data_IF_158583827510
#
_entry.id   IF_158583827510
#
_cell.length_a   1.000
_cell.length_b   1.000
_cell.length_c   1.000
_cell.angle_alpha   90.00
_cell.angle_beta   90.00
_cell.angle_gamma   90.00
#
_symmetry.space_group_name_H-M   'P 1'
#
loop_
_entity.id
_entity.type
_entity.pdbx_description
1 polymer ?
#
# COMPACT_ATOMS: atom_id res chain seq x y z
N UNK A 1 -64.10 5.59 43.01
CA UNK A 1 -62.95 6.50 42.05
C UNK A 1 -61.85 5.31 41.89
N UNK A 2 -61.59 4.74 40.74
CA UNK A 2 -60.16 3.63 41.01
C UNK A 2 -60.40 3.08 39.72
N UNK A 3 -59.70 3.90 38.83
CA UNK A 3 -58.90 3.17 37.44
C UNK A 3 -58.96 1.55 37.62
N UNK A 4 -58.38 0.69 36.50
CA UNK A 4 -56.49 0.76 36.17
C UNK A 4 -56.87 0.94 34.42
N UNK A 5 -56.11 1.99 33.87
CA UNK A 5 -55.25 1.86 32.51
C UNK A 5 -54.60 1.14 32.74
N UNK A 6 -54.68 0.32 31.47
CA UNK A 6 -53.58 -0.74 30.74
C UNK A 6 -53.60 -1.76 29.94
N UNK A 7 -53.16 -1.07 28.19
CA UNK A 7 -52.87 -2.37 27.52
C UNK A 7 -52.67 -1.29 26.28
N UNK A 8 -51.56 -0.74 25.91
CA UNK A 8 -51.45 -0.12 24.82
C UNK A 8 -49.70 0.09 24.53
N UNK A 9 -48.63 -0.23 26.00
CA UNK A 9 -47.59 -0.04 25.63
C UNK A 9 -46.38 -1.30 25.23
N UNK A 10 -47.08 -2.45 24.96
CA UNK A 10 -46.05 -3.39 24.86
C UNK A 10 -45.58 -3.78 22.97
N UNK A 11 -46.57 -3.47 22.07
CA UNK A 11 -45.84 -2.96 20.87
C UNK A 11 -44.74 -2.23 19.95
N UNK A 12 -44.94 -1.15 20.88
CA UNK A 12 -43.53 -0.31 20.52
C UNK A 12 -42.17 -0.29 20.91
N UNK A 13 -41.65 -1.47 21.75
CA UNK A 13 -40.61 -1.37 21.90
C UNK A 13 -40.14 -2.80 21.29
N UNK A 14 -40.54 -3.58 20.71
CA UNK A 14 -39.76 -4.77 19.39
C UNK A 14 -39.46 -4.13 18.32
N UNK A 15 -39.94 -3.08 17.48
CA UNK A 15 -39.60 -2.53 16.27
C UNK A 15 -38.36 -1.52 16.26
N UNK A 16 -37.98 -1.05 17.66
CA UNK A 16 -36.71 -0.24 17.81
C UNK A 16 -35.27 -1.21 17.44
N UNK A 17 -35.73 -2.06 18.30
CA UNK A 17 -34.04 -3.54 18.23
C UNK A 17 -34.09 -4.07 17.41
N UNK A 18 -34.41 -4.32 16.39
CA UNK A 18 -34.11 -4.72 14.83
C UNK A 18 -33.48 -3.76 13.63
N UNK A 19 -33.33 -2.55 14.22
CA UNK A 19 -32.90 -1.38 13.63
C UNK A 19 -31.22 -1.27 13.25
N UNK A 20 -30.73 -1.67 14.78
CA UNK A 20 -29.36 -1.74 15.01
C UNK A 20 -28.41 -2.62 14.85
N UNK A 21 -28.69 -3.87 13.67
CA UNK A 21 -27.68 -5.09 13.59
C UNK A 21 -27.89 -5.05 12.33
N UNK A 22 -27.68 -3.60 11.56
CA UNK A 22 -27.08 -3.82 10.40
C UNK A 22 -26.16 -2.84 10.07
N UNK A 23 -25.68 -2.11 10.95
CA UNK A 23 -24.29 -1.44 11.21
C UNK A 23 -23.14 -1.90 11.33
N UNK A 24 -23.11 -3.23 11.57
CA UNK A 24 -21.87 -3.76 11.87
C UNK A 24 -20.83 -5.33 11.37
N UNK A 25 -21.44 -4.96 10.37
CA UNK A 25 -20.42 -5.90 9.63
C UNK A 25 -19.89 -4.77 8.61
N UNK A 26 -19.40 -4.01 8.27
CA UNK A 26 -18.67 -3.38 6.85
C UNK A 26 -17.19 -4.35 7.07
N UNK A 27 -17.16 -5.33 5.93
CA UNK A 27 -15.70 -6.14 5.77
C UNK A 27 -15.14 -5.20 5.90
N UNK A 28 -13.85 -4.78 7.04
CA UNK A 28 -12.93 -4.05 7.01
C UNK A 28 -11.91 -4.40 5.94
N UNK A 29 -12.33 -3.52 4.83
CA UNK A 29 -11.55 -3.06 3.88
C UNK A 29 -10.19 -2.78 4.06
N UNK A 30 -9.77 -3.62 3.71
CA UNK A 30 -8.48 -4.17 3.64
C UNK A 30 -7.95 -2.88 2.98
N UNK A 31 -7.64 -1.45 3.40
CA UNK A 31 -6.55 -0.31 2.32
C UNK A 31 -5.85 -1.12 1.69
N UNK A 32 -6.18 -1.25 0.57
CA UNK A 32 -5.10 -1.32 -0.41
C UNK A 32 -4.09 -0.85 -0.20
N UNK A 33 -2.42 -0.82 -0.09
CA UNK A 33 -1.32 -0.01 0.04
C UNK A 33 -1.56 1.52 -1.25
N UNK A 34 -1.65 2.25 -0.55
CA UNK A 34 -1.74 3.11 -1.45
C UNK A 34 -0.09 3.44 -1.96
N UNK A 35 -0.12 3.37 -3.30
CA UNK A 35 1.11 3.14 -4.11
C UNK A 35 1.45 4.95 -4.56
N UNK A 36 0.25 5.56 -4.41
CA UNK A 36 0.18 7.27 -5.38
C UNK A 36 0.63 8.38 -4.23
N UNK A 37 0.69 7.96 -3.09
CA UNK A 37 1.51 8.98 -2.27
C UNK A 37 2.48 9.59 -2.78
N UNK A 38 2.46 11.02 -2.78
CA UNK A 38 3.72 12.03 -2.80
C UNK A 38 4.52 11.25 -1.77
N UNK A 39 5.92 11.07 -2.32
CA UNK A 39 7.22 10.83 -1.70
C UNK A 39 7.98 11.91 -1.76
N UNK A 40 8.81 12.87 -2.72
CA UNK A 40 9.54 13.76 -2.70
C UNK A 40 9.56 14.34 -4.42
N UNK A 41 9.91 15.47 -4.31
CA UNK A 41 10.12 15.86 -5.96
C UNK A 41 11.07 16.61 -5.87
N UNK A 42 12.25 16.80 -7.25
CA UNK A 42 13.11 17.29 -7.46
C UNK A 42 12.54 17.79 -8.76
N UNK A 43 13.44 18.96 -9.02
CA UNK A 43 13.25 20.34 -9.95
C UNK A 43 14.34 20.74 -10.27
N UNK A 44 14.74 20.88 -11.57
CA UNK A 44 15.58 21.89 -12.20
C UNK A 44 14.92 23.03 -11.79
N UNK A 45 16.09 24.16 -11.40
CA UNK A 45 16.17 25.57 -11.30
C UNK A 45 15.81 26.24 -13.15
N UNK A 46 16.48 26.03 -13.86
CA UNK A 46 16.61 26.24 -14.98
C UNK A 46 14.75 26.00 -15.51
N UNK A 47 14.52 26.79 -16.05
CA UNK A 47 13.02 26.84 -16.60
C UNK A 47 13.23 26.83 -18.54
N UNK A 48 12.90 25.99 -19.12
CA UNK A 48 12.43 26.18 -20.29
C UNK A 48 12.17 27.30 -20.72
N UNK A 49 13.02 27.82 -21.83
CA UNK A 49 12.10 29.02 -22.38
C UNK A 49 12.27 28.08 -23.80
N UNK A 50 10.51 28.62 -23.96
CA UNK A 50 9.35 28.07 -25.20
C UNK A 50 9.18 28.71 -25.75
N UNK A 51 9.47 29.53 -26.63
CA UNK A 51 8.16 30.75 -27.64
C UNK A 51 7.63 29.98 -28.58
N UNK A 52 8.12 29.01 -28.84
CA UNK A 52 7.63 28.20 -30.10
C UNK A 52 6.60 26.75 -29.53
N UNK A 53 7.02 26.61 -28.44
CA UNK A 53 6.03 25.47 -27.95
C UNK A 53 6.28 24.18 -28.16
N UNK A 54 7.65 23.87 -28.72
CA UNK A 54 8.38 23.06 -28.98
C UNK A 54 8.55 22.07 -28.08
N UNK A 55 9.39 22.34 -26.86
CA UNK A 55 9.83 21.63 -25.50
C UNK A 55 8.65 20.83 -24.90
N UNK A 56 7.57 22.04 -24.74
CA UNK A 56 5.98 21.55 -24.04
C UNK A 56 5.31 20.42 -25.01
N UNK A 57 5.37 19.82 -26.01
CA UNK A 57 4.99 19.30 -27.21
C UNK A 57 6.25 17.61 -26.79
N UNK A 58 7.19 18.12 -26.76
CA UNK A 58 8.01 16.92 -26.98
C UNK A 58 8.04 16.26 -25.38
N UNK A 59 7.74 17.17 -24.17
CA UNK A 59 7.75 16.60 -23.05
C UNK A 59 6.35 16.01 -22.82
N UNK A 60 4.87 16.72 -23.34
CA UNK A 60 4.30 15.97 -23.40
C UNK A 60 4.02 14.68 -24.02
N UNK A 61 4.87 14.57 -25.69
CA UNK A 61 4.92 13.02 -26.24
C UNK A 61 5.76 12.07 -25.32
N UNK A 62 6.77 12.54 -24.70
CA UNK A 62 7.77 11.48 -23.51
C UNK A 62 6.71 11.19 -22.26
N UNK A 63 5.94 11.85 -21.93
CA UNK A 63 5.51 11.56 -20.66
C UNK A 63 4.42 10.70 -21.27
N UNK A 64 3.46 11.00 -22.47
CA UNK A 64 2.48 9.98 -23.03
C UNK A 64 2.54 8.78 -23.07
N UNK A 65 4.31 8.61 -23.86
CA UNK A 65 5.36 7.81 -24.25
C UNK A 65 5.18 6.59 -22.81
N UNK A 66 5.65 7.05 -22.20
CA UNK A 66 6.42 6.70 -20.67
C UNK A 66 4.93 6.05 -19.99
N UNK A 67 3.83 6.99 -19.84
CA UNK A 67 2.47 6.46 -19.07
C UNK A 67 1.96 5.13 -20.23
N UNK A 68 1.86 5.24 -21.11
CA UNK A 68 1.59 3.95 -22.04
C UNK A 68 2.06 3.03 -22.08
N UNK A 69 3.72 2.92 -22.02
CA UNK A 69 4.50 1.77 -21.77
C UNK A 69 4.15 1.09 -20.45
N UNK A 70 3.95 1.82 -19.55
CA UNK A 70 3.73 1.63 -18.13
C UNK A 70 2.99 0.48 -17.73
N UNK A 71 1.51 0.49 -18.76
CA UNK A 71 0.70 -0.71 -19.12
C UNK A 71 1.14 -2.06 -19.27
N UNK A 72 2.63 -1.91 -19.85
CA UNK A 72 3.26 -3.23 -19.99
C UNK A 72 5.05 -3.76 -19.41
N UNK A 73 4.79 -2.67 -18.97
CA UNK A 73 6.53 -3.24 -18.13
C UNK A 73 6.10 -2.31 -17.31
N UNK A 74 7.23 -2.86 -15.86
CA UNK A 74 7.48 -1.64 -14.76
C UNK A 74 8.81 -1.25 -14.96
N UNK A 75 9.37 -0.77 -15.76
CA UNK A 75 10.30 -0.04 -15.92
C UNK A 75 10.70 0.19 -17.36
N UNK A 76 10.47 1.45 -17.98
CA UNK A 76 11.20 1.84 -19.45
C UNK A 76 11.49 3.30 -20.03
N UNK A 77 12.46 3.67 -20.71
CA UNK A 77 13.17 4.87 -21.29
C UNK A 77 12.43 5.22 -22.36
N UNK A 78 12.25 6.24 -22.51
CA UNK A 78 11.72 7.11 -23.68
C UNK A 78 12.54 8.49 -24.15
N UNK A 79 13.00 8.91 -25.48
CA UNK A 79 13.35 10.19 -25.62
C UNK A 79 12.06 10.42 -26.49
N UNK A 80 12.16 11.88 -26.94
CA UNK A 80 11.29 12.77 -28.04
C UNK A 80 12.15 13.84 -28.19
N UNK A 81 12.00 14.38 -29.53
CA UNK A 81 12.37 15.45 -29.98
C UNK A 81 14.10 15.10 -30.34
N UNK A 82 14.70 15.99 -30.69
CA UNK A 82 16.09 15.92 -31.63
C UNK A 82 16.98 17.23 -31.65
N UNK A 83 18.14 16.51 -31.48
CA UNK A 83 19.62 17.96 -31.07
C UNK A 83 18.90 18.80 -29.71
N UNK A 84 19.08 20.03 -29.50
CA UNK A 84 18.90 20.47 -28.76
C UNK A 84 17.86 20.47 -27.93
N UNK A 85 16.64 19.91 -28.48
CA UNK A 85 14.90 19.82 -28.36
C UNK A 85 14.63 18.58 -27.85
N UNK A 86 16.15 17.46 -27.58
CA UNK A 86 15.46 16.25 -27.12
C UNK A 86 15.70 16.01 -25.64
N UNK A 87 14.45 15.75 -25.33
CA UNK A 87 14.29 14.88 -23.56
C UNK A 87 14.00 13.63 -23.55
N UNK A 88 15.23 13.32 -22.49
CA UNK A 88 14.58 11.77 -21.97
C UNK A 88 14.42 11.51 -21.03
N UNK A 89 13.99 10.52 -20.83
CA UNK A 89 13.12 10.09 -19.63
C UNK A 89 12.73 8.76 -18.96
N UNK A 90 12.28 8.61 -18.04
CA UNK A 90 11.66 7.18 -17.75
C UNK A 90 10.55 7.17 -16.36
N UNK A 91 10.15 6.01 -16.55
CA UNK A 91 9.57 5.64 -15.20
C UNK A 91 10.16 4.26 -14.40
N UNK A 92 10.01 4.13 -13.14
CA UNK A 92 10.80 2.97 -12.93
C UNK A 92 9.28 2.47 -11.61
N UNK A 93 8.64 1.73 -11.71
CA UNK A 93 7.77 1.20 -10.83
C UNK A 93 8.24 0.23 -10.05
N UNK A 94 7.64 -0.33 -8.49
CA UNK A 94 8.12 -0.83 -7.50
C UNK A 94 8.04 -2.63 -7.95
N UNK A 95 8.70 -2.73 -7.98
CA UNK A 95 8.74 -4.57 -8.23
C UNK A 95 8.32 -5.64 -8.07
N UNK A 96 7.37 -4.86 -7.17
CA UNK A 96 5.93 -6.31 -6.68
C UNK A 96 4.75 -5.45 -6.94
N UNK A 97 4.72 -4.38 -7.95
CA UNK A 97 3.41 -3.91 -8.09
C UNK A 97 3.06 -4.69 -9.60
N UNK A 98 2.15 -5.32 -9.87
CA UNK A 98 1.48 -5.42 -10.76
C UNK A 98 1.21 -4.72 -12.14
N UNK A 99 1.50 -4.96 -13.62
CA UNK A 99 1.27 -3.75 -14.53
C UNK A 99 0.11 -2.82 -14.39
N UNK A 100 -0.92 -3.18 -14.45
CA UNK A 100 -2.11 -2.54 -13.87
C UNK A 100 -1.69 -1.29 -12.61
N UNK A 101 -1.17 -1.72 -11.52
CA UNK A 101 -0.71 -1.08 -10.22
C UNK A 101 0.42 -0.23 -10.94
N UNK A 102 1.48 -0.07 -11.30
CA UNK A 102 2.03 0.53 -12.19
C UNK A 102 1.65 1.69 -13.16
N UNK A 103 0.72 1.37 -14.19
CA UNK A 103 0.09 2.05 -15.09
C UNK A 103 -0.45 3.19 -14.18
N UNK A 104 -1.33 2.21 -12.95
CA UNK A 104 -2.03 3.56 -11.81
C UNK A 104 -1.01 4.66 -11.65
N UNK A 105 -0.06 4.49 -11.05
CA UNK A 105 0.71 4.96 -10.23
C UNK A 105 1.45 6.39 -11.46
N UNK A 106 2.05 5.59 -12.40
CA UNK A 106 2.36 6.20 -13.54
C UNK A 106 1.51 7.62 -13.73
N UNK A 107 0.51 7.05 -14.63
CA UNK A 107 0.09 8.05 -14.88
C UNK A 107 -0.59 9.46 -14.15
N UNK A 108 -0.29 9.38 -12.89
CA UNK A 108 -0.51 10.53 -11.76
C UNK A 108 0.68 11.65 -11.84
N UNK A 109 2.20 10.81 -12.27
CA UNK A 109 2.98 11.67 -12.04
C UNK A 109 3.24 12.99 -13.10
N UNK A 110 2.50 12.86 -14.28
CA UNK A 110 2.45 14.18 -15.52
C UNK A 110 2.00 14.82 -14.85
N UNK A 111 0.40 15.08 -14.15
CA UNK A 111 -0.40 16.31 -13.57
C UNK A 111 0.23 16.61 -12.54
N UNK A 112 0.88 15.57 -11.77
CA UNK A 112 1.89 16.08 -10.22
C UNK A 112 3.60 16.87 -10.86
N UNK A 113 4.24 16.52 -11.65
CA UNK A 113 5.19 17.38 -12.12
C UNK A 113 4.78 18.46 -12.72
N UNK A 114 3.79 18.86 -13.74
CA UNK A 114 3.67 20.34 -14.31
C UNK A 114 3.25 20.65 -12.74
N UNK A 115 2.10 20.79 -12.15
CA UNK A 115 1.64 21.42 -10.79
C UNK A 115 3.33 21.68 -9.77
N UNK A 116 3.93 20.65 -9.90
CA UNK A 116 5.13 20.56 -8.25
C UNK A 116 6.63 21.21 -9.11
N UNK A 117 6.66 21.30 -10.44
CA UNK A 117 7.90 21.94 -11.02
C UNK A 117 7.59 22.60 -12.11
N UNK A 118 6.51 22.83 -12.66
CA UNK A 118 5.96 23.96 -13.54
C UNK A 118 6.75 23.10 -14.96
N UNK A 119 7.74 24.39 -15.72
CA UNK A 119 8.80 24.17 -16.82
C UNK A 119 10.15 24.57 -16.69
N UNK A 120 10.40 22.89 -15.75
CA UNK A 120 11.46 22.87 -14.91
C UNK A 120 12.18 21.87 -16.74
N UNK A 121 13.37 22.14 -16.90
CA UNK A 121 14.06 21.62 -17.61
C UNK A 121 14.51 20.42 -17.59
N UNK A 122 14.53 19.70 -16.63
CA UNK A 122 14.44 18.25 -15.98
C UNK A 122 13.56 18.18 -14.29
N UNK A 123 13.01 17.04 -13.90
CA UNK A 123 12.69 17.04 -12.66
C UNK A 123 12.11 15.53 -12.96
N UNK A 124 11.86 15.39 -11.37
CA UNK A 124 11.68 13.73 -10.63
C UNK A 124 10.24 13.94 -9.72
N UNK A 125 9.16 13.13 -10.11
CA UNK A 125 8.49 12.94 -8.83
C UNK A 125 8.50 11.58 -8.51
N UNK A 126 8.83 11.26 -7.23
CA UNK A 126 8.45 10.03 -6.55
C UNK A 126 7.52 9.92 -5.63
N UNK A 127 6.38 8.58 -6.34
CA UNK A 127 5.43 8.45 -5.43
C UNK A 127 5.89 6.95 -4.66
N UNK A 128 4.79 6.64 -3.82
CA UNK A 128 5.21 5.20 -2.80
C UNK A 128 5.32 4.11 -3.67
N UNK A 129 4.94 4.24 -4.89
CA UNK A 129 5.10 2.61 -5.64
C UNK A 129 5.69 3.30 -6.96
N UNK A 130 5.80 4.38 -7.60
CA UNK A 130 6.85 4.47 -8.82
C UNK A 130 7.08 5.69 -8.94
N UNK A 131 8.23 6.03 -9.59
CA UNK A 131 8.37 7.67 -9.73
C UNK A 131 8.93 7.68 -11.63
N UNK A 132 8.69 9.08 -11.98
CA UNK A 132 9.10 9.46 -13.12
C UNK A 132 9.82 10.37 -13.41
N UNK A 133 11.04 10.73 -14.04
CA UNK A 133 12.11 11.09 -14.47
C UNK A 133 12.26 11.71 -14.99
N UNK A 134 12.52 13.06 -16.29
CA UNK A 134 12.59 13.58 -17.18
C UNK A 134 13.77 14.76 -17.20
N UNK A 135 14.84 14.42 -18.71
CA UNK A 135 15.67 15.95 -18.07
C UNK A 135 16.36 16.20 -19.48
N UNK A 136 16.44 17.32 -19.77
CA UNK A 136 17.21 18.04 -21.18
C UNK A 136 18.61 17.06 -21.50
N UNK A 137 18.54 17.15 -22.97
CA UNK A 137 20.15 16.94 -23.51
C UNK A 137 20.93 17.80 -22.98
N UNK A 138 21.87 16.61 -22.27
CA UNK A 138 23.30 17.61 -21.43
C UNK A 138 22.66 18.04 -20.09
N UNK A 139 21.64 17.83 -19.86
CA UNK A 139 21.68 17.91 -18.48
C UNK A 139 22.88 17.17 -17.25
N UNK A 140 22.91 17.89 -16.01
CA UNK A 140 23.85 17.62 -15.55
C UNK A 140 23.84 16.14 -15.12
N UNK A 141 24.70 15.42 -15.25
CA UNK A 141 25.02 13.78 -14.78
C UNK A 141 25.26 13.77 -12.89
N UNK A 142 24.49 13.01 -12.06
CA UNK A 142 24.95 13.11 -10.86
C UNK A 142 25.77 11.52 -10.55
N UNK A 143 26.48 11.04 -9.65
CA UNK A 143 26.74 9.44 -9.55
C UNK A 143 25.55 8.79 -8.53
N UNK A 144 25.65 7.37 -9.17
CA UNK A 144 24.51 7.21 -8.81
C UNK A 144 23.64 6.45 -7.99
N UNK A 145 24.45 6.80 -6.70
CA UNK A 145 24.44 6.83 -5.10
C UNK A 145 24.29 8.60 -4.93
N UNK A 146 23.82 9.46 -5.28
CA UNK A 146 23.47 11.03 -5.09
C UNK A 146 22.37 10.59 -4.13
N UNK A 147 22.60 11.16 -2.85
CA UNK A 147 21.50 11.45 -1.91
C UNK A 147 20.40 12.34 -2.67
N UNK A 148 19.26 11.72 -2.55
CA UNK A 148 17.81 12.46 -2.93
C UNK A 148 16.89 13.03 -1.93
N UNK A 149 16.48 11.89 -1.12
CA UNK A 149 16.22 12.36 0.20
C UNK A 149 16.06 10.79 1.11
N UNK A 150 15.10 11.14 2.06
CA UNK A 150 14.98 10.62 3.76
C UNK A 150 13.83 10.16 3.94
N UNK A 151 13.07 9.06 5.10
CA UNK A 151 11.86 9.27 5.82
C UNK A 151 12.49 8.59 7.02
N UNK A 152 12.78 9.37 7.94
CA UNK A 152 13.06 8.52 9.44
C UNK A 152 11.69 7.85 9.75
N UNK A 153 11.14 7.14 10.69
CA UNK A 153 10.47 6.94 11.60
C UNK A 153 10.82 7.42 13.28
N UNK A 154 9.65 7.25 13.60
CA UNK A 154 10.02 7.27 15.58
C UNK A 154 11.16 6.12 15.93
N UNK A 155 11.88 6.71 17.00
CA UNK A 155 13.03 6.29 17.49
C UNK A 155 12.49 5.06 18.37
N UNK A 156 13.77 4.35 18.68
CA UNK A 156 13.29 3.31 19.77
C UNK A 156 13.77 3.90 21.11
N UNK A 157 12.61 3.42 21.61
CA UNK A 157 12.20 4.59 22.96
C UNK A 157 13.12 3.50 24.43
N UNK A 158 13.35 2.00 24.17
CA UNK A 158 14.18 1.11 24.71
C UNK A 158 15.97 0.89 24.35
N UNK A 159 16.29 0.82 25.37
CA UNK A 159 18.27 0.74 24.92
C UNK A 159 17.89 -0.70 24.64
N UNK A 160 17.29 -1.48 24.77
CA UNK A 160 16.97 -3.36 24.62
C UNK A 160 16.50 -3.62 22.90
N UNK A 161 16.19 -2.80 22.98
CA UNK A 161 14.88 -2.75 21.90
C UNK A 161 15.59 -2.36 20.42
N UNK A 162 16.64 -0.93 20.87
CA UNK A 162 17.48 -0.84 19.76
C UNK A 162 18.49 -1.47 19.53
N UNK A 163 19.39 -2.18 20.49
CA UNK A 163 20.24 -2.73 20.27
C UNK A 163 19.74 -4.60 19.18
N UNK A 164 18.32 -4.93 19.74
CA UNK A 164 17.84 -5.96 18.61
C UNK A 164 17.77 -5.52 16.71
N UNK A 165 17.07 -3.99 17.08
CA UNK A 165 17.00 -3.67 16.05
C UNK A 165 18.65 -3.70 15.28
N UNK A 166 19.09 -2.95 15.85
CA UNK A 166 20.70 -3.09 14.96
C UNK A 166 20.93 -4.58 14.37
N UNK A 167 20.89 -5.40 15.39
CA UNK A 167 21.42 -6.59 15.09
C UNK A 167 20.73 -7.37 13.90
N UNK A 168 19.27 -7.31 13.98
CA UNK A 168 18.27 -7.96 13.25
C UNK A 168 18.45 -6.75 11.74
N UNK A 169 18.38 -5.60 11.98
CA UNK A 169 18.56 -5.05 10.36
C UNK A 169 19.71 -4.76 10.19
N UNK A 170 20.84 -5.19 10.32
CA UNK A 170 22.28 -5.68 9.16
C UNK A 170 21.63 -6.68 8.27
N UNK A 171 21.40 -7.80 9.32
CA UNK A 171 21.40 -8.75 9.22
C UNK A 171 20.21 -8.78 7.14
N UNK A 172 19.34 -7.99 8.14
CA UNK A 172 17.97 -8.19 6.83
C UNK A 172 18.34 -7.05 5.65
N UNK A 173 19.29 -5.96 5.60
CA UNK A 173 20.13 -5.17 4.61
C UNK A 173 20.95 -6.22 4.20
N UNK A 174 21.97 -7.07 4.19
CA UNK A 174 22.51 -7.63 3.67
C UNK A 174 21.74 -9.49 2.47
N UNK A 175 20.73 -9.46 3.46
CA UNK A 175 19.98 -10.52 2.39
C UNK A 175 19.10 -9.64 1.31
N UNK A 176 18.86 -8.00 1.54
CA UNK A 176 18.43 -7.46 0.61
C UNK A 176 19.76 -6.56 -0.56
N UNK A 177 20.74 -6.50 -0.04
CA UNK A 177 22.37 -6.35 -1.05
C UNK A 177 22.01 -7.45 -2.03
N UNK A 178 22.09 -9.24 -0.89
CA UNK A 178 21.97 -10.16 -2.13
C UNK A 178 21.41 -10.23 -2.94
N UNK A 179 19.98 -10.05 -2.66
CA UNK A 179 18.73 -10.31 -3.44
C UNK A 179 18.68 -9.39 -4.37
N UNK A 180 18.75 -8.13 -4.16
CA UNK A 180 18.97 -6.91 -5.73
C UNK A 180 20.25 -7.50 -6.50
N UNK A 181 21.42 -8.12 -6.23
CA UNK A 181 22.33 -8.51 -6.70
C UNK A 181 22.15 -10.51 -7.65
N UNK A 182 21.29 -10.97 -7.16
CA UNK A 182 20.59 -12.41 -7.42
C UNK A 182 19.54 -12.51 -8.58
N UNK A 183 18.69 -11.31 -8.13
CA UNK A 183 17.06 -11.28 -8.69
C UNK A 183 17.34 -11.19 -9.93
N UNK A 184 16.27 -11.07 -10.79
CA UNK A 184 15.83 -10.07 -12.37
C UNK A 184 15.57 -9.45 -12.03
N UNK A 185 15.09 -8.86 -11.22
CA UNK A 185 14.54 -7.18 -11.40
C UNK A 185 14.93 -6.51 -10.77
N UNK A 186 16.36 -6.60 -10.09
CA UNK A 186 17.42 -5.53 -9.28
C UNK A 186 16.46 -5.19 -8.13
N UNK A 187 15.88 -5.68 -7.59
CA UNK A 187 14.57 -5.80 -6.79
C UNK A 187 14.08 -6.67 -5.74
N UNK A 188 13.98 -6.48 -4.49
CA UNK A 188 14.18 -7.82 -3.37
C UNK A 188 13.43 -6.65 -2.25
N UNK A 189 12.81 -7.85 -2.09
CA UNK A 189 11.11 -7.99 -0.64
C UNK A 189 12.08 -9.33 0.60
N UNK A 190 11.84 -8.82 1.57
CA UNK A 190 12.06 -9.73 2.63
C UNK A 190 12.01 -9.37 3.91
N UNK A 191 11.88 -10.42 5.21
CA UNK A 191 12.01 -10.22 6.39
C UNK A 191 13.11 -11.10 7.07
N UNK A 192 13.33 -10.57 8.20
CA UNK A 192 14.36 -11.49 8.84
C UNK A 192 14.25 -10.51 10.21
N UNK A 193 13.19 -12.00 11.21
CA UNK A 193 12.34 -12.01 12.49
C UNK A 193 11.56 -10.87 12.07
N UNK A 194 11.55 -9.58 12.94
CA UNK A 194 10.90 -8.98 12.98
C UNK A 194 11.06 -7.52 12.26
N UNK A 195 12.24 -7.55 11.31
CA UNK A 195 12.60 -6.21 10.14
C UNK A 195 12.10 -6.99 9.03
N UNK A 196 11.00 -6.00 8.46
CA UNK A 196 11.11 -6.47 6.66
C UNK A 196 12.18 -5.29 6.22
N UNK A 197 12.59 -5.71 4.69
CA UNK A 197 13.79 -4.80 4.61
C UNK A 197 12.70 -5.10 2.91
N UNK A 198 13.12 -3.83 2.05
CA UNK A 198 12.86 -3.85 0.57
C UNK A 198 14.12 -3.05 0.15
N UNK A 199 14.62 -3.71 -1.26
CA UNK A 199 16.02 -2.95 -1.76
C UNK A 199 15.32 -2.86 -3.47
N UNK A 200 15.67 -1.55 -3.69
CA UNK A 200 15.39 -1.44 -5.04
C UNK A 200 16.10 -0.70 -6.26
N UNK A 201 16.86 -1.36 -7.46
CA UNK A 201 17.43 0.21 -8.72
C UNK A 201 16.54 0.36 -9.29
N UNK A 202 17.27 1.54 -10.05
CA UNK A 202 16.76 1.81 -11.10
C UNK A 202 17.11 0.74 -12.44
N UNK A 203 16.24 -0.01 -13.46
CA UNK A 203 16.04 -1.03 -13.95
C UNK A 203 17.10 -1.36 -14.93
N UNK A 204 18.04 0.22 -15.26
CA UNK A 204 19.06 -0.27 -16.55
C UNK A 204 20.31 0.20 -15.66
N UNK A 205 20.67 -0.34 -14.13
CA UNK A 205 21.55 -0.54 -13.68
C UNK A 205 22.58 -1.89 -13.11
N UNK A 206 23.23 -2.11 -13.25
CA UNK A 206 24.16 -3.11 -13.46
C UNK A 206 23.96 -4.03 -12.29
N UNK A 207 24.18 -5.42 -11.93
CA UNK A 207 24.21 -6.09 -10.49
C UNK A 207 25.06 -5.62 -9.78
N UNK A 208 26.34 -5.44 -9.78
CA UNK A 208 27.15 -4.61 -9.10
C UNK A 208 26.83 -3.55 -8.35
N UNK A 209 26.64 -2.44 -9.44
CA UNK A 209 26.24 -1.04 -8.97
C UNK A 209 24.97 -1.04 -7.80
N UNK A 210 24.47 -2.04 -8.40
CA UNK A 210 22.85 -1.98 -7.55
C UNK A 210 23.07 -2.13 -6.55
N UNK A 211 23.78 -3.64 -5.84
CA UNK A 211 23.82 -3.96 -4.62
C UNK A 211 25.40 -2.98 -3.99
N UNK A 212 25.83 -2.15 -4.80
CA UNK A 212 26.82 -0.96 -4.05
C UNK A 212 25.88 -0.38 -3.41
N UNK A 213 24.92 0.66 -4.84
CA UNK A 213 24.28 1.26 -4.56
C UNK A 213 23.14 1.14 -3.00
N UNK A 214 22.51 0.14 -3.12
CA UNK A 214 21.50 -0.25 -2.31
C UNK A 214 22.66 -0.32 -0.33
N UNK A 215 23.68 -1.13 -0.79
CA UNK A 215 24.80 -0.70 0.25
C UNK A 215 24.55 0.87 1.40
N UNK A 216 25.37 1.55 0.24
CA UNK A 216 25.26 2.90 0.29
C UNK A 216 24.15 3.33 0.46
N UNK A 217 22.87 2.98 0.45
CA UNK A 217 21.79 4.10 0.90
C UNK A 217 21.08 3.15 2.25
N UNK A 218 21.71 2.11 2.91
CA UNK A 218 21.59 1.70 4.08
C UNK A 218 23.10 2.13 5.04
N UNK A 219 23.56 2.63 4.57
CA UNK A 219 25.02 3.06 5.80
C UNK A 219 24.17 4.58 5.44
N UNK A 220 24.11 5.27 4.45
CA UNK A 220 23.44 6.74 4.45
C UNK A 220 21.90 6.31 5.63
N UNK A 221 21.39 5.52 5.84
CA UNK A 221 19.90 4.86 6.49
C UNK A 221 20.20 4.80 7.67
N UNK A 222 21.56 4.35 8.40
CA UNK A 222 21.98 4.14 9.85
C UNK A 222 22.59 5.32 10.23
N UNK A 223 23.48 6.78 9.73
CA UNK A 223 23.86 7.46 9.60
C UNK A 223 22.88 8.86 10.33
N UNK A 224 22.21 8.92 9.18
CA UNK A 224 21.03 9.86 9.10
C UNK A 224 19.61 9.89 9.77
N UNK A 225 18.96 8.66 10.12
CA UNK A 225 17.90 7.92 10.66
C UNK A 225 18.50 7.29 11.98
N UNK A 226 19.60 6.77 12.46
CA UNK A 226 20.14 6.26 13.58
C UNK A 226 19.16 5.09 14.04
N UNK A 227 18.63 5.41 15.15
CA UNK A 227 17.94 3.94 16.04
C UNK A 227 16.03 4.06 15.60
N UNK A 228 15.68 5.13 14.60
CA UNK A 228 14.71 5.02 13.75
C UNK A 228 13.94 3.68 13.57
N UNK A 229 13.01 3.22 14.10
CA UNK A 229 12.33 2.05 14.06
C UNK A 229 12.26 1.60 11.99
N UNK A 230 11.70 2.58 11.56
CA UNK A 230 11.57 2.87 10.11
C UNK A 230 12.54 3.42 9.67
N UNK A 231 12.93 3.37 7.99
CA UNK A 231 13.67 4.54 7.08
C UNK A 231 13.22 3.60 5.73
N UNK A 232 13.17 5.01 5.06
CA UNK A 232 12.98 5.34 3.44
C UNK A 232 14.38 5.99 3.33
N UNK A 233 15.38 5.65 2.59
CA UNK A 233 16.24 6.34 1.78
C UNK A 233 16.38 6.45 0.16
N UNK A 234 16.18 7.44 -0.50
CA UNK A 234 16.50 7.13 -1.87
C UNK A 234 17.39 7.77 -2.16
N UNK A 235 18.42 7.15 -3.08
CA UNK A 235 19.36 7.78 -3.63
C UNK A 235 19.14 7.89 -5.27
N UNK A 236 20.28 8.59 -5.77
CA UNK A 236 20.09 8.94 -7.64
C UNK A 236 19.35 7.22 -8.39
N UNK A 237 20.09 5.96 -8.26
CA UNK A 237 19.22 5.22 -9.08
C UNK A 237 19.08 4.12 -7.92
N UNK A 238 18.65 3.75 -6.80
CA UNK A 238 18.57 3.17 -5.59
C UNK A 238 17.72 3.65 -4.73
N UNK A 239 16.45 2.63 -4.19
CA UNK A 239 16.14 3.64 -2.69
C UNK A 239 16.04 2.09 -1.69
N UNK A 240 16.17 2.36 -0.59
CA UNK A 240 16.15 1.59 0.32
C UNK A 240 14.58 1.68 1.23
N UNK A 241 13.77 0.31 1.72
CA UNK A 241 12.73 0.84 2.83
C UNK A 241 13.13 -0.27 4.30
N UNK A 242 13.18 0.15 5.43
CA UNK A 242 12.86 -1.31 6.54
C UNK A 242 11.57 -0.53 7.20
N UNK A 243 11.61 -1.65 8.17
CA UNK A 243 10.37 -1.07 9.10
C UNK A 243 10.64 -2.49 10.29
N UNK A 244 10.94 -1.78 11.38
CA UNK A 244 10.29 -3.01 12.43
C UNK A 244 9.57 -3.09 13.29
N UNK A 245 8.82 -4.50 13.87
CA UNK A 245 7.42 -4.79 14.01
C UNK A 245 7.56 -5.91 15.55
N UNK A 246 8.08 -4.67 16.66
CA UNK A 246 8.40 -5.61 18.02
C UNK A 246 7.42 -6.46 18.57
N UNK A 247 6.18 -6.57 17.40
CA UNK A 247 5.39 -7.78 17.85
C UNK A 247 4.66 -8.77 16.62
N UNK A 248 5.95 -8.75 15.82
CA UNK A 248 5.99 -9.52 14.79
C UNK A 248 5.43 -9.15 13.21
N UNK A 249 5.58 -9.04 12.29
CA UNK A 249 5.93 -8.26 11.12
C UNK A 249 4.35 -9.20 10.81
N UNK A 250 3.29 -8.10 10.50
CA UNK A 250 1.54 -8.65 10.04
C UNK A 250 1.67 -9.40 8.68
N UNK A 251 1.38 -10.51 9.22
CA UNK A 251 1.02 -11.35 8.00
C UNK A 251 -0.13 -10.83 7.11
N UNK A 252 0.40 -10.12 5.85
CA UNK A 252 -0.88 -10.10 4.97
C UNK A 252 -1.35 -11.55 3.89
N UNK A 253 -2.52 -11.97 4.75
CA UNK A 253 -2.60 -13.46 4.34
C UNK A 253 -3.38 -12.92 2.92
N UNK A 254 -2.46 -13.07 1.82
CA UNK A 254 -2.58 -13.50 0.55
C UNK A 254 -3.45 -14.58 0.46
N UNK A 255 -4.86 -14.57 0.27
CA UNK A 255 -5.93 -15.44 0.53
C UNK A 255 -5.56 -15.65 -1.15
N UNK A 256 -4.89 -16.94 -1.27
CA UNK A 256 -4.81 -17.99 -2.17
C UNK A 256 -5.76 -19.12 -1.81
N UNK A 257 -6.97 -19.01 -2.87
CA UNK A 257 -8.17 -19.52 -2.36
C UNK A 257 -8.30 -21.11 -1.84
N UNK A 258 -9.03 -21.28 -1.13
CA UNK A 258 -9.26 -22.58 -0.57
C UNK A 258 -10.64 -21.90 -0.05
N UNK A 259 -11.44 -21.89 -1.44
CA UNK A 259 -12.93 -21.62 -1.52
C UNK A 259 -13.71 -23.08 -0.68
N UNK A 260 -13.53 -23.82 -0.34
CA UNK A 260 -13.88 -24.97 0.39
C UNK A 260 -14.09 -25.83 1.48
N UNK A 261 -13.55 -24.87 2.14
CA UNK A 261 -14.15 -25.20 3.53
C UNK A 261 -14.71 -24.48 4.35
N UNK A 262 -14.50 -23.29 4.22
CA UNK A 262 -15.88 -22.63 4.30
C UNK A 262 -17.30 -22.46 4.02
N UNK A 263 -17.94 -22.89 3.42
CA UNK A 263 -18.96 -23.24 2.61
C UNK A 263 -19.49 -23.76 3.62
N UNK A 264 -19.09 -24.94 4.19
CA UNK A 264 -19.63 -26.20 5.21
C UNK A 264 -19.82 -25.86 6.50
N UNK A 265 -18.97 -25.15 6.94
CA UNK A 265 -19.31 -24.29 8.60
C UNK A 265 -20.38 -23.20 8.16
N UNK A 266 -20.54 -22.81 7.26
CA UNK A 266 -21.29 -21.48 7.02
C UNK A 266 -23.15 -22.23 6.86
N UNK A 267 -23.45 -23.16 6.20
CA UNK A 267 -24.76 -23.91 5.96
C UNK A 267 -24.89 -24.16 6.70
N UNK A 268 -23.96 -25.23 7.42
CA UNK A 268 -24.47 -25.83 9.04
C UNK A 268 -25.07 -25.24 10.11
N UNK A 269 -24.27 -23.43 10.44
CA UNK A 269 -25.02 -22.62 10.96
C UNK A 269 -26.23 -22.04 10.93
N UNK A 270 -26.39 -21.48 9.51
CA UNK A 270 -27.87 -21.64 8.89
C UNK A 270 -28.97 -22.43 8.90
N UNK A 271 -28.48 -23.18 8.52
CA UNK A 271 -29.98 -24.36 8.24
C UNK A 271 -30.40 -24.71 10.07
N UNK A 272 -28.76 -24.38 10.75
CA UNK A 272 -29.14 -25.42 12.76
C UNK A 272 -29.93 -23.93 13.49
N UNK A 273 -29.84 -22.77 13.02
CA UNK A 273 -30.68 -21.73 13.45
C UNK A 273 -32.09 -21.62 13.05
N UNK A 274 -32.17 -22.09 11.70
CA UNK A 274 -33.93 -22.00 11.61
C UNK A 274 -34.80 -23.46 12.14
N UNK A 275 -33.55 -24.52 12.19
CA UNK A 275 -35.17 -25.91 12.76
C UNK A 275 -34.93 -25.08 14.18
N UNK A 276 -33.79 -24.61 14.90
CA UNK A 276 -33.78 -24.14 16.22
C UNK A 276 -34.89 -23.37 16.67
N UNK A 277 -35.16 -22.55 15.90
CA UNK A 277 -36.25 -21.58 15.96
C UNK A 277 -37.76 -21.71 15.81
N UNK A 278 -37.47 -22.68 14.79
CA UNK A 278 -38.84 -23.50 14.69
C UNK A 278 -39.46 -24.24 15.82
N UNK A 279 -38.07 -25.01 16.33
CA UNK A 279 -38.66 -26.23 16.94
C UNK A 279 -39.16 -25.52 18.70
N UNK A 280 -38.33 -24.14 18.77
CA UNK A 280 -38.60 -23.79 20.30
C UNK A 280 -39.97 -22.64 20.05
N UNK A 281 -40.41 -22.08 18.62
CA UNK A 281 -42.18 -21.55 18.64
C UNK A 281 -43.00 -22.84 19.12
N UNK A 282 -42.95 -24.37 18.36
CA UNK A 282 -43.79 -25.24 18.61
C UNK A 282 -43.80 -25.80 20.15
N UNK A 283 -42.90 -25.96 20.64
CA UNK A 283 -42.53 -25.70 21.92
C UNK A 283 -43.59 -24.94 22.93
N UNK A 284 -43.66 -23.48 22.23
CA UNK A 284 -44.15 -22.69 22.74
C UNK A 284 -45.52 -22.37 23.10
N UNK A 285 -46.34 -23.05 21.93
CA UNK A 285 -47.54 -23.50 21.17
C UNK A 285 -48.19 -24.37 21.90
N UNK A 286 -47.37 -26.03 22.14
CA UNK A 286 -47.67 -27.09 22.97
C UNK A 286 -47.88 -26.50 24.60
N UNK A 287 -47.30 -25.78 25.33
CA UNK A 287 -47.28 -25.36 26.07
C UNK A 287 -48.14 -24.57 26.26
N UNK A 288 -48.35 -23.78 25.66
CA UNK A 288 -49.90 -22.75 25.94
C UNK A 288 -51.11 -23.66 26.01
N UNK A 289 -50.85 -24.33 24.47
CA UNK A 289 -52.14 -25.40 24.59
C UNK A 289 -52.29 -26.19 25.75
N UNK A 290 -51.55 -26.81 26.40
CA UNK A 290 -51.48 -27.02 27.57
C UNK A 290 -52.22 -26.39 28.86
N UNK A 291 -51.43 -25.50 28.72
CA UNK A 291 -52.38 -24.16 29.92
C UNK A 291 -53.52 -24.36 29.52
N UNK A 292 -53.74 -23.74 27.94
CA UNK A 292 -55.31 -23.32 28.42
C UNK A 292 -56.23 -24.50 28.20
N UNK A 293 -55.80 -25.77 28.10
CA UNK A 293 -56.31 -26.82 28.55
C UNK A 293 -56.84 -27.26 29.62
N UNK A 294 -55.72 -26.74 31.03
CA UNK A 294 -56.02 -27.13 32.13
C UNK A 294 -56.82 -26.08 33.10
N UNK A 295 -56.63 -24.40 32.33
CA UNK A 295 -57.48 -23.73 32.90
C UNK A 295 -59.06 -23.87 32.82
N UNK A 296 -59.61 -24.44 31.03
CA UNK A 296 -60.58 -24.92 30.93
C UNK A 296 -61.24 -26.00 32.02
N UNK A 297 -60.28 -26.69 32.90
CA UNK A 297 -61.13 -27.97 33.85
C UNK A 297 -61.15 -27.35 35.04
N UNK A 298 -60.97 -26.15 35.47
CA UNK A 298 -60.68 -25.51 36.41
C UNK A 298 -62.64 -24.09 36.73
N UNK A 299 -62.52 -25.00 35.42
CA UNK A 299 -64.23 -23.77 35.36
C UNK A 299 -65.93 -24.73 35.44
N UNK A 300 -65.56 -26.00 35.62
CA UNK A 300 -66.37 -26.78 34.92
C UNK A 300 -66.76 -27.41 36.30
#
# INVERSE_FOLDING_TARGET
MGFPRKSFSLLLSVSLVSITIILGNFPHVATAADFTNLVFKGCADQKFQDPTGVYSQNLKTLLQTLVSQSSRRTFSTAASGEGANAITGLYQCRGDLTTSQCYSCVSKTPELSDKLCGKAVAARVQLSGCYLRYEVAGFKQVPETEFLYKVCGSSSQASSMRTELESKRETAFNMAEDGVKSGSSLFYTGDYQSVYVLGQCEGDLGTANCGDCVKTAFETAKEDCGDSVSAQVYLDKCYISYSYYPNGIPTISSGRGDTRERTQKTVAIAVGGVAGLGFIVVCLMCLKSVLNRRSKKHEG
#
